data_IF_604960578557
#
_entry.id   IF_604960578557
#
_cell.length_a   1.000
_cell.length_b   1.000
_cell.length_c   1.000
_cell.angle_alpha   90.00
_cell.angle_beta   90.00
_cell.angle_gamma   90.00
#
_symmetry.space_group_name_H-M   'P 1'
#
loop_
_entity.id
_entity.type
_entity.pdbx_description
1 polymer ?
#
# COMPACT_ATOMS: atom_id res chain seq x y z
N UNK A 1 -79.37 -96.75 -44.82
CA UNK A 1 -79.64 -95.85 -43.48
C UNK A 1 -78.82 -94.72 -43.62
N UNK A 2 -78.86 -93.96 -42.76
CA UNK A 2 -78.17 -92.62 -42.73
C UNK A 2 -78.05 -91.38 -43.64
N UNK A 3 -79.39 -90.66 -43.49
CA UNK A 3 -79.52 -89.04 -44.50
C UNK A 3 -78.81 -88.42 -44.22
N UNK A 4 -78.05 -87.64 -45.29
CA UNK A 4 -77.66 -86.48 -45.63
C UNK A 4 -78.47 -85.19 -45.22
N UNK A 5 -78.26 -84.39 -44.26
CA UNK A 5 -78.38 -83.09 -43.53
C UNK A 5 -78.00 -81.88 -44.19
N UNK A 6 -79.10 -81.54 -45.51
CA UNK A 6 -78.82 -80.21 -45.84
C UNK A 6 -78.88 -78.79 -44.74
N UNK A 7 -78.30 -77.92 -44.72
CA UNK A 7 -78.21 -77.20 -43.51
C UNK A 7 -79.65 -75.97 -43.68
N UNK A 8 -80.17 -75.73 -45.09
CA UNK A 8 -81.05 -75.06 -45.62
C UNK A 8 -82.60 -75.36 -45.41
N UNK A 9 -82.75 -76.60 -44.87
CA UNK A 9 -84.47 -77.18 -45.23
C UNK A 9 -84.87 -78.19 -43.70
N UNK A 10 -85.30 -77.86 -43.02
CA UNK A 10 -85.51 -78.40 -41.77
C UNK A 10 -86.49 -79.22 -41.60
N UNK A 11 -86.65 -80.05 -42.44
CA UNK A 11 -87.33 -81.37 -42.53
C UNK A 11 -87.16 -83.36 -43.18
N UNK A 12 -87.24 -83.70 -42.06
CA UNK A 12 -86.55 -85.42 -42.12
C UNK A 12 -88.35 -85.88 -43.17
N UNK A 13 -87.42 -86.81 -44.25
CA UNK A 13 -88.48 -87.73 -44.94
C UNK A 13 -88.51 -88.86 -44.69
N UNK A 14 -89.01 -89.33 -43.80
CA UNK A 14 -89.26 -90.81 -43.49
C UNK A 14 -90.93 -90.55 -43.48
N UNK A 15 -91.52 -91.82 -44.72
CA UNK A 15 -92.52 -92.27 -44.61
C UNK A 15 -93.29 -91.19 -45.95
N UNK A 16 -92.69 -91.29 -47.28
CA UNK A 16 -93.68 -90.51 -48.16
C UNK A 16 -93.40 -92.31 -49.31
N UNK A 17 -94.60 -92.73 -49.25
CA UNK A 17 -94.94 -93.72 -50.37
C UNK A 17 -95.28 -93.01 -51.68
N UNK A 18 -94.31 -93.69 -52.99
CA UNK A 18 -94.60 -93.33 -53.89
C UNK A 18 -94.12 -92.28 -54.69
N UNK A 19 -92.27 -92.37 -55.60
CA UNK A 19 -92.05 -90.72 -56.31
C UNK A 19 -92.04 -89.23 -55.80
N UNK A 20 -91.61 -88.70 -54.63
CA UNK A 20 -91.80 -87.58 -54.57
C UNK A 20 -90.27 -86.84 -54.17
N UNK A 21 -90.22 -85.58 -55.68
CA UNK A 21 -89.20 -84.74 -56.00
C UNK A 21 -89.58 -83.42 -55.12
N UNK A 22 -88.35 -83.06 -54.15
CA UNK A 22 -88.07 -81.67 -53.33
C UNK A 22 -87.84 -80.98 -54.40
N UNK A 23 -88.38 -79.60 -54.25
CA UNK A 23 -88.47 -78.57 -54.71
C UNK A 23 -87.43 -77.21 -53.70
N UNK A 24 -86.52 -76.75 -54.32
CA UNK A 24 -86.13 -75.47 -53.89
C UNK A 24 -86.74 -73.82 -53.79
N UNK A 25 -86.55 -73.33 -52.68
CA UNK A 25 -87.98 -72.29 -52.73
C UNK A 25 -87.49 -71.29 -54.15
N UNK A 26 -86.08 -71.32 -54.65
CA UNK A 26 -86.29 -70.51 -56.10
C UNK A 26 -87.03 -71.04 -56.75
N UNK A 27 -86.85 -73.11 -57.30
CA UNK A 27 -87.75 -73.51 -57.81
C UNK A 27 -88.89 -73.51 -57.64
N UNK A 28 -89.24 -73.53 -56.54
CA UNK A 28 -91.21 -73.49 -56.01
C UNK A 28 -91.56 -71.99 -56.75
N UNK A 29 -90.74 -71.14 -56.43
CA UNK A 29 -91.33 -69.36 -56.82
C UNK A 29 -91.21 -69.34 -58.24
N UNK A 30 -90.13 -69.70 -59.06
CA UNK A 30 -89.70 -70.16 -60.47
C UNK A 30 -90.69 -71.00 -61.13
N UNK A 31 -91.22 -71.92 -60.67
CA UNK A 31 -92.25 -72.79 -61.17
C UNK A 31 -93.63 -72.26 -60.61
N UNK A 32 -94.06 -71.30 -59.53
CA UNK A 32 -95.10 -70.95 -59.35
C UNK A 32 -95.13 -69.08 -60.35
N UNK A 33 -94.09 -68.90 -60.53
CA UNK A 33 -94.23 -67.56 -61.69
C UNK A 33 -94.40 -68.65 -62.94
N UNK A 34 -93.71 -69.57 -63.10
CA UNK A 34 -93.94 -70.34 -64.61
C UNK A 34 -95.26 -70.70 -64.98
N UNK A 35 -95.79 -70.94 -63.77
CA UNK A 35 -97.67 -71.83 -63.93
C UNK A 35 -98.56 -70.96 -64.00
N UNK A 36 -98.15 -69.65 -63.53
CA UNK A 36 -99.34 -68.43 -63.93
C UNK A 36 -99.02 -68.20 -65.29
N UNK A 37 -99.88 -68.63 -66.28
CA UNK A 37 -100.28 -67.77 -67.54
C UNK A 37 -100.41 -66.51 -67.57
N UNK A 38 -99.16 -65.64 -67.90
CA UNK A 38 -99.38 -64.89 -68.24
C UNK A 38 -100.40 -64.34 -69.27
N UNK A 39 -101.39 -63.58 -69.52
CA UNK A 39 -102.35 -63.27 -71.02
C UNK A 39 -101.17 -62.30 -71.42
N UNK A 40 -101.63 -62.42 -72.58
CA UNK A 40 -100.14 -61.70 -73.83
C UNK A 40 -100.74 -59.68 -73.54
N UNK A 41 -101.86 -59.60 -72.88
CA UNK A 41 -101.55 -57.99 -72.47
C UNK A 41 -100.46 -57.55 -70.91
N UNK A 42 -100.67 -58.92 -70.01
CA UNK A 42 -99.78 -58.27 -69.12
C UNK A 42 -98.22 -58.51 -69.36
N UNK A 43 -97.75 -59.45 -70.28
CA UNK A 43 -96.47 -60.00 -70.86
C UNK A 43 -96.09 -58.02 -71.50
N UNK A 44 -96.89 -57.32 -72.09
CA UNK A 44 -96.69 -56.28 -73.15
C UNK A 44 -96.30 -54.97 -71.73
N UNK A 45 -97.30 -54.69 -70.87
CA UNK A 45 -97.17 -53.96 -69.66
C UNK A 45 -95.70 -54.05 -69.37
N UNK A 46 -95.57 -55.20 -68.81
CA UNK A 46 -93.93 -55.47 -68.29
C UNK A 46 -93.26 -55.28 -68.88
N UNK A 47 -92.75 -55.40 -70.38
CA UNK A 47 -91.71 -55.06 -71.08
C UNK A 47 -91.94 -53.71 -71.31
N UNK A 48 -92.89 -52.80 -71.30
CA UNK A 48 -93.11 -51.79 -71.70
C UNK A 48 -92.75 -50.69 -70.17
N UNK A 49 -93.22 -51.40 -68.83
CA UNK A 49 -92.54 -50.63 -67.66
C UNK A 49 -90.81 -50.86 -67.94
N UNK A 50 -90.15 -51.88 -68.39
CA UNK A 50 -89.04 -52.18 -68.08
C UNK A 50 -87.78 -51.00 -69.22
N UNK A 51 -88.91 -50.71 -70.35
CA UNK A 51 -88.53 -50.30 -71.58
C UNK A 51 -88.82 -48.80 -71.04
N UNK A 52 -89.24 -48.57 -70.40
CA UNK A 52 -89.85 -47.25 -69.83
C UNK A 52 -88.64 -46.49 -68.85
N UNK A 53 -88.38 -47.82 -67.60
CA UNK A 53 -87.36 -47.88 -66.92
C UNK A 53 -85.84 -47.47 -67.46
N UNK A 54 -85.78 -48.17 -68.39
CA UNK A 54 -84.21 -48.13 -69.09
C UNK A 54 -84.71 -46.83 -69.99
N UNK A 55 -85.38 -46.20 -70.05
CA UNK A 55 -85.62 -45.18 -71.08
C UNK A 55 -85.27 -43.85 -70.02
N UNK A 56 -85.60 -43.79 -68.87
CA UNK A 56 -85.32 -43.08 -67.61
C UNK A 56 -84.06 -43.59 -67.06
N UNK A 57 -83.38 -44.12 -67.25
CA UNK A 57 -82.24 -44.97 -66.69
C UNK A 57 -81.03 -43.64 -67.57
N UNK A 58 -81.49 -44.19 -68.75
CA UNK A 58 -80.39 -43.34 -70.20
C UNK A 58 -80.46 -42.41 -70.30
N UNK A 59 -81.85 -41.43 -69.98
CA UNK A 59 -82.16 -39.75 -70.06
C UNK A 59 -81.12 -39.43 -68.90
N UNK A 60 -81.54 -39.88 -67.53
CA UNK A 60 -80.67 -39.70 -66.53
C UNK A 60 -79.17 -39.63 -66.62
N UNK A 61 -78.11 -40.47 -67.27
CA UNK A 61 -77.01 -40.52 -67.68
C UNK A 61 -76.69 -39.94 -68.67
N UNK A 62 -77.61 -39.86 -69.66
CA UNK A 62 -76.97 -38.25 -70.50
C UNK A 62 -77.14 -37.06 -70.29
N UNK A 63 -78.45 -36.80 -69.13
CA UNK A 63 -78.45 -35.62 -68.73
C UNK A 63 -77.33 -35.48 -67.66
N UNK A 64 -76.75 -35.92 -67.48
CA UNK A 64 -75.87 -36.15 -66.63
C UNK A 64 -74.25 -36.44 -67.13
N UNK A 65 -73.95 -36.70 -68.42
CA UNK A 65 -73.06 -36.44 -69.37
C UNK A 65 -73.16 -34.74 -70.06
N UNK A 66 -74.58 -34.50 -70.22
CA UNK A 66 -74.56 -33.26 -70.81
C UNK A 66 -73.98 -32.15 -69.68
N UNK A 67 -74.34 -32.46 -68.99
CA UNK A 67 -73.88 -31.61 -67.91
C UNK A 67 -72.45 -31.27 -67.28
N UNK A 68 -71.77 -32.47 -67.53
CA UNK A 68 -70.21 -33.06 -66.82
C UNK A 68 -69.38 -32.06 -67.97
N UNK A 69 -70.10 -31.96 -69.43
CA UNK A 69 -68.96 -31.76 -70.61
C UNK A 69 -69.72 -30.18 -70.57
N UNK A 70 -70.83 -29.66 -70.63
CA UNK A 70 -71.60 -28.16 -70.54
C UNK A 70 -70.56 -27.62 -69.18
N UNK A 71 -70.07 -28.18 -68.21
CA UNK A 71 -69.26 -27.94 -67.27
C UNK A 71 -67.86 -27.74 -67.49
N UNK A 72 -67.85 -28.80 -68.09
CA UNK A 72 -66.45 -28.75 -68.62
C UNK A 72 -65.46 -27.65 -69.56
N UNK A 73 -66.47 -27.14 -70.63
CA UNK A 73 -66.24 -26.29 -71.48
C UNK A 73 -66.87 -25.19 -70.80
N UNK A 74 -67.52 -25.16 -69.74
CA UNK A 74 -67.49 -23.61 -69.30
C UNK A 74 -66.13 -23.64 -68.32
N UNK A 75 -65.91 -24.48 -67.70
CA UNK A 75 -64.35 -24.46 -66.55
C UNK A 75 -63.42 -24.22 -67.84
N UNK A 76 -62.89 -24.40 -68.85
CA UNK A 76 -61.93 -24.62 -69.64
C UNK A 76 -62.31 -22.99 -70.40
N UNK A 77 -63.09 -22.77 -70.84
CA UNK A 77 -63.20 -21.25 -71.57
C UNK A 77 -63.19 -19.99 -70.12
N UNK A 78 -63.33 -20.56 -68.79
CA UNK A 78 -62.97 -19.66 -67.78
C UNK A 78 -61.63 -19.60 -67.68
N UNK A 79 -61.10 -20.60 -67.89
CA UNK A 79 -59.28 -21.04 -67.46
C UNK A 79 -58.84 -20.17 -68.31
N UNK A 80 -59.01 -20.21 -69.89
CA UNK A 80 -59.08 -19.54 -71.37
C UNK A 80 -58.62 -17.96 -70.96
N UNK A 81 -59.70 -17.38 -70.52
CA UNK A 81 -60.24 -16.35 -70.42
C UNK A 81 -59.09 -15.53 -69.28
N UNK A 82 -59.19 -16.59 -67.87
CA UNK A 82 -58.13 -15.82 -66.90
C UNK A 82 -57.01 -15.62 -67.03
N UNK A 83 -56.15 -16.90 -68.07
CA UNK A 83 -55.03 -17.08 -68.59
C UNK A 83 -54.89 -16.12 -69.39
N UNK A 84 -55.57 -15.60 -70.41
CA UNK A 84 -55.88 -14.38 -71.79
C UNK A 84 -55.91 -13.02 -70.96
N UNK A 85 -56.47 -13.25 -69.84
CA UNK A 85 -56.58 -11.55 -68.74
C UNK A 85 -55.18 -11.28 -68.54
N UNK A 86 -54.61 -12.78 -67.57
CA UNK A 86 -53.62 -12.23 -66.68
C UNK A 86 -52.24 -12.18 -67.87
N UNK A 87 -52.42 -12.36 -69.19
CA UNK A 87 -51.22 -11.89 -69.81
C UNK A 87 -51.05 -10.58 -70.53
N UNK A 88 -52.72 -10.44 -70.85
CA UNK A 88 -53.00 -9.20 -71.37
C UNK A 88 -51.91 -8.30 -70.00
N UNK A 89 -52.68 -8.23 -68.64
CA UNK A 89 -52.01 -7.34 -67.74
C UNK A 89 -51.03 -6.84 -67.62
N UNK A 90 -50.10 -8.44 -68.10
CA UNK A 90 -48.74 -8.55 -67.62
C UNK A 90 -48.32 -7.87 -69.16
N UNK A 91 -48.83 -7.62 -69.91
CA UNK A 91 -48.39 -6.91 -70.92
C UNK A 91 -48.52 -5.57 -71.25
N UNK A 92 -49.68 -4.98 -70.55
CA UNK A 92 -49.73 -3.88 -70.22
C UNK A 92 -49.09 -2.87 -69.15
N UNK A 93 -48.62 -3.80 -68.07
CA UNK A 93 -47.64 -3.68 -66.98
C UNK A 93 -46.39 -3.35 -67.79
N UNK A 94 -45.82 -3.93 -68.86
CA UNK A 94 -44.59 -4.29 -69.76
C UNK A 94 -44.61 -2.72 -70.06
N UNK A 95 -45.64 -2.87 -71.01
CA UNK A 95 -45.59 -1.78 -71.77
C UNK A 95 -45.93 -0.30 -71.14
N UNK A 96 -46.33 -0.58 -69.69
CA UNK A 96 -46.33 0.92 -69.02
C UNK A 96 -44.78 0.95 -68.37
N UNK A 97 -44.10 0.15 -68.08
CA UNK A 97 -42.78 -0.01 -68.06
C UNK A 97 -41.60 0.73 -69.24
N UNK A 98 -42.40 0.16 -70.16
CA UNK A 98 -41.94 1.05 -71.13
C UNK A 98 -41.53 2.24 -71.99
N UNK A 99 -42.93 2.35 -71.85
CA UNK A 99 -43.32 3.74 -71.66
C UNK A 99 -42.53 4.33 -70.82
N UNK A 100 -42.55 4.18 -69.65
CA UNK A 100 -41.92 5.02 -68.61
C UNK A 100 -40.42 5.01 -69.00
N UNK A 101 -39.62 3.99 -69.15
CA UNK A 101 -38.69 3.79 -69.50
C UNK A 101 -38.03 5.38 -70.61
N UNK A 102 -39.03 4.94 -71.93
CA UNK A 102 -38.96 6.05 -73.05
C UNK A 102 -38.80 7.33 -72.97
N UNK A 103 -39.88 7.59 -71.41
CA UNK A 103 -40.06 8.99 -71.04
C UNK A 103 -38.62 9.35 -70.58
N UNK A 104 -38.11 8.88 -69.66
CA UNK A 104 -37.06 8.95 -69.25
C UNK A 104 -35.91 8.88 -70.16
N UNK A 105 -35.62 8.18 -71.02
CA UNK A 105 -34.77 8.82 -72.50
C UNK A 105 -35.05 10.11 -72.67
N UNK A 106 -36.00 10.75 -72.70
CA UNK A 106 -35.73 12.10 -73.12
C UNK A 106 -35.09 13.15 -72.31
N UNK A 107 -34.73 13.73 -73.26
CA UNK A 107 -33.55 14.78 -72.90
C UNK A 107 -34.36 15.90 -71.70
N UNK A 108 -35.20 16.45 -71.98
CA UNK A 108 -36.11 17.23 -70.59
C UNK A 108 -35.95 16.51 -69.60
N UNK A 109 -36.63 15.05 -69.55
CA UNK A 109 -36.77 14.32 -68.09
C UNK A 109 -35.18 13.97 -67.83
N UNK A 110 -34.13 13.81 -68.57
CA UNK A 110 -33.02 14.00 -67.99
C UNK A 110 -32.58 14.84 -67.10
N UNK A 111 -32.70 16.33 -67.92
CA UNK A 111 -32.53 17.90 -67.12
C UNK A 111 -33.39 17.69 -65.78
N UNK A 112 -35.00 17.42 -66.01
CA UNK A 112 -35.49 17.77 -64.69
C UNK A 112 -34.82 16.32 -63.57
N UNK A 113 -34.80 15.43 -64.01
CA UNK A 113 -34.12 14.42 -63.20
C UNK A 113 -32.66 14.87 -62.23
N UNK A 114 -31.76 15.77 -63.09
CA UNK A 114 -30.92 16.75 -62.81
C UNK A 114 -31.04 17.59 -61.39
N UNK A 115 -32.12 18.30 -61.81
CA UNK A 115 -32.25 19.06 -61.12
C UNK A 115 -33.44 18.53 -59.72
N UNK A 116 -33.63 17.50 -59.41
CA UNK A 116 -34.24 16.60 -58.84
C UNK A 116 -33.39 16.21 -57.80
N UNK A 117 -32.44 15.40 -58.44
CA UNK A 117 -30.73 15.08 -57.79
C UNK A 117 -30.14 15.73 -56.92
N UNK A 118 -30.38 17.32 -57.68
CA UNK A 118 -29.26 18.79 -57.32
C UNK A 118 -30.15 19.28 -55.97
N UNK A 119 -31.49 19.13 -55.96
CA UNK A 119 -32.61 19.92 -54.96
C UNK A 119 -32.48 18.48 -53.44
N UNK A 120 -32.60 16.95 -53.97
CA UNK A 120 -32.04 16.32 -52.72
C UNK A 120 -30.76 16.64 -52.09
N UNK A 121 -29.41 16.66 -52.67
CA UNK A 121 -28.28 16.76 -52.29
C UNK A 121 -28.35 18.30 -51.74
N UNK A 122 -28.91 19.23 -52.29
CA UNK A 122 -29.35 20.42 -51.55
C UNK A 122 -30.06 20.32 -49.94
N UNK A 123 -30.58 19.83 -49.51
CA UNK A 123 -31.50 19.40 -48.93
C UNK A 123 -30.77 18.33 -47.87
N UNK A 124 -30.32 17.56 -48.22
CA UNK A 124 -28.84 16.57 -47.17
C UNK A 124 -28.37 17.69 -46.05
N UNK A 125 -27.58 18.44 -47.73
CA UNK A 125 -26.48 19.04 -47.15
C UNK A 125 -27.53 20.56 -45.92
N UNK A 126 -28.52 21.18 -45.88
CA UNK A 126 -29.39 22.08 -44.81
C UNK A 126 -29.33 21.07 -43.87
N UNK A 127 -30.04 19.41 -43.89
CA UNK A 127 -29.86 18.95 -43.01
C UNK A 127 -28.51 18.29 -41.94
N UNK A 128 -27.82 18.44 -42.52
CA UNK A 128 -26.07 17.79 -41.97
C UNK A 128 -25.57 19.82 -41.52
N UNK A 129 -25.87 20.54 -42.25
CA UNK A 129 -25.35 21.83 -41.63
C UNK A 129 -26.72 22.55 -40.16
N UNK A 130 -27.37 21.39 -40.07
CA UNK A 130 -28.49 21.91 -38.95
C UNK A 130 -27.68 20.92 -37.71
N UNK A 131 -27.15 19.52 -38.52
CA UNK A 131 -26.57 18.95 -37.28
C UNK A 131 -25.72 19.58 -36.96
N UNK A 132 -24.49 19.66 -37.55
CA UNK A 132 -23.25 20.05 -37.50
C UNK A 132 -22.80 21.56 -36.28
N UNK A 133 -24.37 22.66 -36.78
CA UNK A 133 -24.91 23.49 -35.64
C UNK A 133 -24.74 23.05 -34.22
N UNK A 134 -25.62 22.51 -34.06
CA UNK A 134 -26.21 21.59 -33.14
C UNK A 134 -25.09 20.77 -32.17
N UNK A 135 -24.15 19.78 -32.77
CA UNK A 135 -23.24 19.33 -32.42
C UNK A 135 -22.07 20.28 -32.02
N UNK A 136 -21.83 21.58 -33.00
CA UNK A 136 -20.75 22.92 -32.50
C UNK A 136 -21.67 23.01 -31.32
N UNK A 137 -22.79 23.40 -30.86
CA UNK A 137 -23.47 23.92 -29.35
C UNK A 137 -23.06 23.15 -28.55
N UNK A 138 -23.89 21.85 -28.71
CA UNK A 138 -23.22 20.71 -27.38
C UNK A 138 -21.93 20.41 -27.22
N UNK A 139 -21.12 20.73 -28.06
CA UNK A 139 -19.49 20.47 -28.02
C UNK A 139 -19.38 21.92 -26.56
N UNK A 140 -19.71 23.13 -27.41
CA UNK A 140 -19.52 24.21 -26.48
C UNK A 140 -19.96 24.39 -25.42
N UNK A 141 -21.01 23.40 -24.96
CA UNK A 141 -22.02 23.43 -23.82
C UNK A 141 -21.05 22.27 -23.20
N UNK A 142 -20.54 21.41 -23.37
CA UNK A 142 -20.09 20.12 -23.05
C UNK A 142 -18.05 20.68 -21.79
N UNK A 143 -17.98 21.47 -22.90
CA UNK A 143 -16.21 21.99 -22.65
C UNK A 143 -16.41 23.36 -21.69
N UNK A 144 -17.85 24.01 -21.77
CA UNK A 144 -17.74 24.81 -20.77
C UNK A 144 -18.22 24.64 -18.98
N UNK A 145 -19.09 23.13 -19.17
CA UNK A 145 -19.32 22.21 -17.91
C UNK A 145 -18.17 21.88 -17.86
N UNK A 146 -17.31 20.95 -18.48
CA UNK A 146 -16.15 20.60 -17.84
C UNK A 146 -14.75 22.19 -17.29
N UNK A 147 -15.21 23.05 -18.10
CA UNK A 147 -14.19 24.39 -17.77
C UNK A 147 -14.50 24.76 -16.38
N UNK A 148 -15.85 25.14 -15.75
CA UNK A 148 -16.76 25.29 -14.38
C UNK A 148 -16.15 23.80 -13.38
N UNK A 149 -16.05 22.45 -13.77
CA UNK A 149 -15.58 21.90 -12.96
C UNK A 149 -14.67 22.08 -12.74
N UNK A 150 -13.36 21.84 -13.52
CA UNK A 150 -11.95 22.16 -13.47
C UNK A 150 -11.86 23.01 -12.49
N UNK A 151 -12.71 24.50 -12.49
CA UNK A 151 -12.23 25.47 -11.58
C UNK A 151 -13.05 25.52 -10.11
N UNK A 152 -13.93 24.62 -10.27
CA UNK A 152 -14.51 24.16 -8.84
C UNK A 152 -13.38 23.34 -7.99
N UNK A 153 -12.74 22.42 -8.74
CA UNK A 153 -11.47 21.37 -8.63
C UNK A 153 -10.41 22.70 -7.95
N UNK A 154 -10.17 23.40 -9.19
CA UNK A 154 -9.16 24.64 -8.48
C UNK A 154 -9.51 25.13 -7.43
N UNK A 155 -10.87 25.45 -7.40
CA UNK A 155 -11.03 26.34 -5.89
C UNK A 155 -11.12 25.41 -4.61
N UNK A 156 -11.49 23.86 -4.93
CA UNK A 156 -11.51 22.93 -3.79
C UNK A 156 -9.88 22.82 -3.31
N UNK A 157 -8.60 23.26 -4.48
CA UNK A 157 -7.72 22.97 -3.90
C UNK A 157 -6.70 23.96 -2.95
N UNK A 158 -7.12 24.92 -3.75
CA UNK A 158 -6.86 26.10 -2.71
C UNK A 158 -7.66 26.40 -1.12
N UNK A 159 -8.88 26.05 -1.46
CA UNK A 159 -9.31 25.55 0.04
C UNK A 159 -8.39 24.83 0.92
N UNK A 160 -8.40 23.65 0.71
CA UNK A 160 -7.09 22.82 1.17
C UNK A 160 -6.02 23.24 1.48
N UNK A 161 -5.59 23.97 0.86
CA UNK A 161 -3.94 24.68 1.21
C UNK A 161 -4.93 25.56 2.35
N UNK A 162 -5.74 26.71 2.44
CA UNK A 162 -5.76 27.46 2.97
C UNK A 162 -6.07 26.95 4.60
N UNK A 163 -6.90 25.78 4.47
CA UNK A 163 -7.44 25.02 5.60
C UNK A 163 -5.94 25.02 6.32
N UNK A 164 -5.31 23.94 5.85
CA UNK A 164 -3.59 23.26 6.12
C UNK A 164 -3.07 24.67 6.43
N UNK A 165 -2.89 25.62 5.92
CA UNK A 165 -2.21 26.57 6.52
C UNK A 165 -2.59 27.48 7.61
N UNK A 166 -4.08 27.58 7.95
CA UNK A 166 -4.76 28.11 8.85
C UNK A 166 -4.62 27.26 10.11
N UNK A 167 -4.55 25.55 9.66
CA UNK A 167 -3.86 24.92 11.19
C UNK A 167 -2.53 24.64 11.73
N UNK A 168 -1.81 24.73 10.72
CA UNK A 168 -0.25 25.35 11.07
C UNK A 168 -0.38 26.50 11.80
N UNK A 169 -0.78 27.72 11.59
CA UNK A 169 -0.82 29.15 12.55
C UNK A 169 -1.66 28.79 13.85
N UNK A 170 -2.49 28.18 13.77
CA UNK A 170 -3.24 27.94 15.21
C UNK A 170 -2.08 26.50 15.76
N UNK A 171 -1.49 25.54 15.17
CA UNK A 171 -0.72 25.09 16.21
C UNK A 171 0.78 26.12 16.23
N UNK A 172 0.90 27.05 15.70
CA UNK A 172 2.26 27.72 16.13
C UNK A 172 1.62 28.86 17.08
N UNK A 173 0.66 28.97 17.18
CA UNK A 173 -0.45 29.57 18.10
C UNK A 173 -0.27 29.11 19.74
N UNK A 174 -1.13 28.20 19.33
CA UNK A 174 -0.91 26.78 21.12
C UNK A 174 0.60 26.47 21.19
N UNK A 175 1.39 26.25 20.50
CA UNK A 175 2.88 26.25 21.12
C UNK A 175 3.42 27.07 21.28
N UNK A 176 3.13 28.57 20.74
CA UNK A 176 3.97 29.84 21.35
C UNK A 176 3.14 29.88 23.06
N UNK A 177 2.18 29.67 22.74
CA UNK A 177 1.36 29.67 24.28
C UNK A 177 1.57 28.67 25.00
N UNK A 178 1.80 27.66 25.02
CA UNK A 178 2.23 26.45 25.91
C UNK A 178 4.15 27.04 26.19
N UNK A 179 5.15 27.52 25.47
CA UNK A 179 6.39 28.30 25.26
C UNK A 179 6.01 29.50 26.46
N UNK A 180 5.39 30.06 26.37
CA UNK A 180 4.77 31.17 27.70
C UNK A 180 4.64 30.78 28.86
N UNK A 181 4.08 29.85 28.67
CA UNK A 181 3.32 29.07 29.62
C UNK A 181 4.43 28.57 30.60
N UNK A 182 5.31 28.14 29.71
CA UNK A 182 6.65 27.31 30.39
C UNK A 182 7.42 28.07 30.93
N UNK A 183 7.91 29.69 30.27
CA UNK A 183 8.44 30.89 30.54
C UNK A 183 8.04 30.96 32.04
N UNK A 184 6.42 31.64 31.69
CA UNK A 184 6.08 32.10 33.02
C UNK A 184 6.23 31.24 34.40
N UNK A 185 5.99 29.78 34.30
CA UNK A 185 6.29 28.81 35.18
C UNK A 185 7.54 28.45 35.93
N UNK A 186 8.63 29.14 34.25
CA UNK A 186 9.73 29.12 35.41
C UNK A 186 10.48 30.16 36.09
N UNK A 187 9.82 31.40 35.25
CA UNK A 187 10.31 32.70 36.13
C UNK A 187 8.97 32.49 37.65
N UNK A 188 8.09 32.13 37.90
CA UNK A 188 7.90 31.98 39.01
C UNK A 188 8.73 30.82 39.89
N UNK A 189 9.01 29.55 39.14
CA UNK A 189 9.47 28.62 40.37
C UNK A 189 11.25 29.68 40.64
N UNK A 190 11.65 30.38 39.84
CA UNK A 190 13.03 30.97 39.90
C UNK A 190 12.67 32.39 41.36
N UNK A 191 11.39 32.87 41.30
CA UNK A 191 11.15 33.57 42.31
C UNK A 191 10.89 32.98 43.56
N UNK A 192 10.37 31.52 43.59
CA UNK A 192 10.22 31.21 45.23
C UNK A 192 11.64 30.17 45.38
N UNK A 193 12.59 29.89 44.55
CA UNK A 193 13.68 29.74 45.13
C UNK A 193 14.87 30.90 45.28
N UNK A 194 14.62 32.45 44.70
CA UNK A 194 14.73 33.15 45.32
C UNK A 194 15.06 33.51 46.60
N UNK A 195 13.32 33.75 46.78
CA UNK A 195 12.95 33.67 48.34
C UNK A 195 13.31 32.47 49.32
N UNK A 196 13.54 31.65 48.78
CA UNK A 196 13.96 30.41 49.31
C UNK A 196 15.27 30.77 50.33
N UNK A 197 16.39 30.95 48.89
CA UNK A 197 17.72 31.14 49.33
C UNK A 197 17.68 32.73 50.38
N UNK A 198 16.49 33.72 50.19
CA UNK A 198 16.82 34.97 50.77
C UNK A 198 16.52 34.44 52.65
N UNK A 199 15.58 33.38 52.30
CA UNK A 199 15.20 33.07 54.16
C UNK A 199 16.36 32.27 54.60
N UNK A 200 17.16 31.32 53.78
CA UNK A 200 18.40 30.62 54.42
C UNK A 200 19.69 31.48 54.64
N UNK A 201 19.68 32.34 54.33
CA UNK A 201 20.33 33.78 54.19
C UNK A 201 19.85 34.23 55.32
N UNK A 202 18.70 34.78 55.54
CA UNK A 202 18.50 35.58 56.83
C UNK A 202 18.29 34.20 57.79
N UNK A 203 18.29 33.07 57.77
CA UNK A 203 18.42 31.98 58.91
C UNK A 203 20.09 31.98 59.52
N UNK A 204 21.02 32.13 58.55
CA UNK A 204 22.14 32.02 58.70
C UNK A 204 22.53 33.34 59.51
N UNK A 205 22.37 34.58 59.31
CA UNK A 205 22.33 35.63 59.61
C UNK A 205 21.96 36.09 61.13
N UNK A 206 20.84 35.54 61.22
CA UNK A 206 20.55 35.40 62.94
C UNK A 206 21.16 34.12 63.85
N UNK A 207 21.69 33.27 63.39
CA UNK A 207 22.14 32.11 63.75
C UNK A 207 23.75 32.58 63.81
N UNK A 208 24.19 33.45 62.63
CA UNK A 208 25.62 34.29 63.71
C UNK A 208 25.52 35.14 64.07
N UNK A 209 24.52 36.19 64.39
CA UNK A 209 24.62 37.00 65.63
C UNK A 209 24.29 36.22 66.84
N UNK A 210 23.23 35.30 66.91
CA UNK A 210 23.14 34.90 68.33
C UNK A 210 24.60 34.09 68.69
N UNK A 211 25.18 33.54 67.74
CA UNK A 211 26.92 32.72 67.87
C UNK A 211 27.88 33.84 68.68
N UNK A 212 27.75 35.23 67.55
CA UNK A 212 28.42 36.42 68.17
C UNK A 212 28.09 36.75 69.17
N UNK A 213 26.72 36.76 69.43
CA UNK A 213 26.16 37.34 71.34
C UNK A 213 26.73 36.54 72.75
N UNK A 214 26.54 35.12 71.62
CA UNK A 214 27.29 34.39 72.79
C UNK A 214 28.89 34.39 73.01
N UNK A 215 29.08 34.59 71.80
CA UNK A 215 31.07 34.54 72.29
C UNK A 215 31.33 36.00 72.91
N UNK A 216 30.62 37.07 72.62
CA UNK A 216 30.72 38.39 73.60
C UNK A 216 30.19 38.10 75.27
N UNK A 217 29.21 37.48 75.29
CA UNK A 217 28.99 36.85 76.58
C UNK A 217 30.32 36.04 77.10
N UNK A 218 30.45 34.87 76.52
CA UNK A 218 31.17 34.17 77.35
C UNK A 218 32.89 34.87 77.49
N UNK A 219 32.79 35.99 76.71
CA UNK A 219 34.25 36.47 76.84
C UNK A 219 34.06 37.51 77.86
N UNK A 220 33.16 38.17 77.74
CA UNK A 220 32.09 39.23 79.38
C UNK A 220 32.84 38.33 80.57
N UNK A 221 32.19 37.57 80.74
CA UNK A 221 32.02 35.79 82.07
C UNK A 221 33.23 35.67 82.04
N UNK A 222 34.38 35.18 81.13
CA UNK A 222 35.74 34.98 81.27
C UNK A 222 36.77 36.03 81.14
N UNK A 223 36.59 37.79 80.91
CA UNK A 223 37.02 38.94 82.12
C UNK A 223 36.77 39.09 83.36
N UNK A 224 35.40 38.70 83.52
CA UNK A 224 34.89 39.07 84.77
C UNK A 224 35.52 37.96 85.89
N UNK A 225 35.65 36.61 85.49
CA UNK A 225 36.29 35.66 85.91
C UNK A 225 37.77 35.94 85.97
N UNK A 226 38.00 36.46 85.37
CA UNK A 226 40.04 36.65 85.63
C UNK A 226 39.86 38.04 86.47
N UNK A 227 39.03 39.29 86.31
CA UNK A 227 38.91 40.21 87.48
C UNK A 227 39.18 39.63 88.68
N UNK A 228 37.93 38.57 89.14
CA UNK A 228 37.80 38.25 90.26
C UNK A 228 38.56 37.26 91.05
N UNK A 229 39.36 36.46 90.40
CA UNK A 229 41.01 35.69 90.26
C UNK A 229 42.20 36.78 90.69
N UNK A 230 41.72 38.08 89.73
CA UNK A 230 43.04 39.01 90.02
C UNK A 230 42.88 39.75 91.33
N UNK A 231 41.73 39.52 91.92
CA UNK A 231 41.26 40.16 93.14
C UNK A 231 41.51 39.60 94.35
N UNK A 232 40.90 38.09 93.90
CA UNK A 232 42.02 37.17 94.82
C UNK A 232 43.30 36.85 95.45
N UNK A 233 44.08 36.91 94.46
CA UNK A 233 45.14 36.93 94.01
C UNK A 233 46.07 38.33 94.82
N UNK A 234 45.37 39.15 94.38
CA UNK A 234 45.97 40.54 95.33
C UNK A 234 45.38 40.39 96.86
N UNK A 235 44.20 39.86 97.01
CA UNK A 235 44.03 39.88 98.54
C UNK A 235 44.70 38.37 99.50
N UNK A 236 45.04 37.70 98.57
CA UNK A 236 45.88 36.52 99.01
C UNK A 236 47.39 36.87 99.51
N UNK A 237 48.08 37.74 98.52
CA UNK A 237 49.26 38.56 98.04
C UNK A 237 49.19 39.46 99.29
N UNK A 238 48.09 40.45 99.66
CA UNK A 238 48.45 41.60 100.90
C UNK A 238 48.21 40.52 102.10
N UNK A 239 47.27 39.25 102.74
CA UNK A 239 47.08 38.45 103.70
C UNK A 239 48.47 37.95 103.67
N UNK A 240 49.43 37.57 103.08
CA UNK A 240 50.80 36.82 103.12
C UNK A 240 51.54 38.41 103.32
N UNK A 241 51.60 39.36 102.87
CA UNK A 241 52.42 40.18 103.34
C UNK A 241 52.19 40.55 104.93
N UNK A 242 51.06 40.64 105.16
CA UNK A 242 50.32 41.11 106.45
C UNK A 242 51.40 39.82 107.40
N UNK A 243 50.51 38.37 107.01
CA UNK A 243 51.55 37.39 107.66
C UNK A 243 52.89 37.67 107.84
N UNK A 244 53.67 38.38 106.93
CA UNK A 244 54.82 37.64 106.59
C UNK A 244 55.45 38.98 107.43
N UNK A 245 54.87 40.18 107.61
CA UNK A 245 54.94 41.62 108.84
C UNK A 245 54.94 40.51 110.36
N UNK A 246 53.71 40.39 110.62
CA UNK A 246 53.20 39.47 111.82
C UNK A 246 54.75 38.59 112.53
N UNK A 247 55.10 38.07 111.18
CA UNK A 247 55.96 36.89 111.47
C UNK A 247 57.49 37.25 112.37
N UNK A 248 58.19 38.52 110.86
CA UNK A 248 58.84 39.18 111.40
C UNK A 248 58.27 40.13 112.85
N UNK A 249 57.77 40.84 113.29
CA UNK A 249 57.59 41.66 114.29
C UNK A 249 57.41 40.46 115.26
N UNK A 250 57.24 39.32 115.46
CA UNK A 250 57.14 37.81 116.66
C UNK A 250 58.85 37.74 116.79
N UNK A 251 59.27 37.41 115.14
CA UNK A 251 60.96 37.34 115.25
C UNK A 251 61.49 38.70 115.73
N UNK A 252 61.26 39.64 115.91
CA UNK A 252 61.66 41.02 116.59
C UNK A 252 61.14 40.79 118.03
N UNK A 253 60.38 40.54 118.33
CA UNK A 253 59.83 40.32 119.65
C UNK A 253 60.88 39.12 120.17
N UNK A 254 60.93 38.21 119.84
CA UNK A 254 61.44 36.80 120.34
C UNK A 254 62.95 37.60 120.17
N UNK A 255 63.68 38.26 119.74
CA UNK A 255 65.20 38.12 119.75
C UNK A 255 65.08 39.75 119.87
N UNK A 256 64.19 40.54 120.91
CA UNK A 256 64.21 41.33 122.17
C UNK A 256 63.98 40.52 123.37
N UNK A 257 63.06 39.82 123.62
CA UNK A 257 63.42 38.82 124.77
C UNK A 257 64.29 38.00 124.73
N UNK A 258 64.99 37.38 123.53
CA UNK A 258 66.27 36.70 124.03
C UNK A 258 67.34 37.68 124.17
N UNK A 259 67.34 39.12 123.57
CA UNK A 259 68.27 40.26 124.27
C UNK A 259 68.39 40.51 125.35
N UNK A 260 66.81 40.34 126.02
CA UNK A 260 67.02 40.90 127.31
C UNK A 260 66.96 39.80 128.34
N UNK A 261 66.69 37.95 128.29
CA UNK A 261 67.27 37.13 128.57
C UNK A 261 69.07 37.12 128.56
N UNK A 262 69.37 37.28 127.62
CA UNK A 262 70.74 37.11 127.67
C UNK A 262 71.85 38.29 127.84
N UNK A 263 70.89 39.27 128.47
CA UNK A 263 71.60 40.47 129.25
C UNK A 263 71.44 40.39 130.39
N UNK A 264 70.27 39.76 130.77
CA UNK A 264 70.52 38.87 132.49
C UNK A 264 71.18 38.05 132.68
N UNK A 265 71.03 36.91 131.84
CA UNK A 265 71.77 35.69 131.80
C UNK A 265 73.60 35.99 131.31
N UNK A 266 74.15 37.00 130.44
CA UNK A 266 75.18 37.76 130.66
C UNK A 266 75.59 38.21 131.92
N UNK A 267 75.15 39.08 132.38
CA UNK A 267 75.03 39.71 133.86
C UNK A 267 75.77 38.38 134.71
N UNK A 268 75.03 37.28 134.84
CA UNK A 268 74.75 36.43 135.84
C UNK A 268 76.13 35.04 135.54
N UNK A 269 76.22 35.18 133.83
CA UNK A 269 77.59 34.28 133.47
C UNK A 269 78.96 34.90 133.53
N UNK A 270 78.74 36.58 133.40
CA UNK A 270 79.96 37.15 133.57
C UNK A 270 80.58 37.09 135.11
N UNK A 271 79.61 36.82 136.01
CA UNK A 271 80.15 36.41 137.31
C UNK A 271 80.35 34.68 137.46
N UNK A 272 79.80 34.18 136.39
CA UNK A 272 79.88 32.23 136.59
C UNK A 272 80.96 31.49 135.82
N UNK A 273 81.30 33.06 134.91
CA UNK A 273 82.39 32.30 133.68
C UNK A 273 83.36 32.86 133.84
N UNK A 274 84.12 33.86 134.83
CA UNK A 274 85.44 33.75 135.74
C UNK A 274 85.76 32.87 136.59
N UNK A 275 84.32 31.55 136.71
CA UNK A 275 84.94 30.87 137.49
C UNK A 275 84.68 28.63 136.49
N UNK A 276 84.25 28.97 135.36
CA UNK A 276 84.25 28.12 134.62
C UNK A 276 84.83 27.95 133.29
N UNK A 277 85.48 29.09 132.83
CA UNK A 277 86.42 29.17 131.70
C UNK A 277 87.25 27.98 132.11
N UNK A 278 87.91 27.11 133.18
CA UNK A 278 88.82 26.14 133.08
C UNK A 278 88.35 24.80 132.79
N UNK A 279 86.91 24.85 133.12
CA UNK A 279 86.42 23.56 132.91
C UNK A 279 85.50 22.96 131.66
N UNK A 280 85.22 23.93 130.83
CA UNK A 280 84.24 23.93 129.71
C UNK A 280 85.44 23.72 128.02
N UNK A 281 86.44 23.53 128.41
CA UNK A 281 87.91 22.91 127.42
C UNK A 281 87.85 21.59 127.19
N UNK A 282 86.82 20.86 127.85
CA UNK A 282 87.12 18.95 127.81
C UNK A 282 85.87 18.33 127.38
N UNK A 283 84.52 19.06 126.76
CA UNK A 283 83.44 18.64 126.22
C UNK A 283 83.02 19.06 124.69
N UNK A 284 84.05 19.39 123.67
CA UNK A 284 83.66 19.92 122.64
C UNK A 284 83.91 18.94 121.53
N UNK A 285 83.82 17.65 121.84
CA UNK A 285 83.80 16.43 120.75
C UNK A 285 82.93 15.35 120.88
N UNK A 286 81.52 15.59 120.98
CA UNK A 286 80.15 14.97 120.87
C UNK A 286 79.27 14.90 120.58
N UNK A 287 79.20 16.21 119.73
CA UNK A 287 77.82 16.45 119.09
C UNK A 287 78.32 16.88 117.39
N UNK A 288 78.84 15.92 116.73
CA UNK A 288 78.98 16.04 115.38
C UNK A 288 78.18 14.50 114.25
N UNK A 289 77.99 13.50 115.25
CA UNK A 289 77.45 12.75 114.78
C UNK A 289 75.44 12.74 114.54
N UNK A 290 75.08 13.91 114.71
CA UNK A 290 73.66 13.86 114.49
C UNK A 290 73.22 13.79 113.23
N UNK A 291 74.15 14.53 112.36
CA UNK A 291 74.63 15.16 110.90
C UNK A 291 74.19 13.90 109.74
N UNK A 292 74.50 12.88 110.16
CA UNK A 292 74.85 11.89 109.06
C UNK A 292 74.03 10.62 109.00
N UNK A 293 72.34 11.03 109.12
CA UNK A 293 71.69 9.96 109.10
C UNK A 293 70.44 9.95 108.24
N UNK A 294 70.17 11.82 107.64
CA UNK A 294 68.90 12.00 107.23
C UNK A 294 69.31 12.17 105.56
N UNK A 295 70.38 12.19 104.89
CA UNK A 295 70.71 12.40 103.86
C UNK A 295 70.65 10.93 102.74
N UNK A 296 70.17 9.92 102.61
CA UNK A 296 70.49 8.69 102.45
C UNK A 296 68.76 8.46 101.96
N UNK A 297 67.92 9.01 102.65
CA UNK A 297 66.23 8.85 102.04
C UNK A 297 65.58 9.49 100.64
N UNK A 298 66.76 10.18 100.38
CA UNK A 298 66.18 11.03 99.05
C UNK A 298 66.93 10.60 97.61
N UNK A 299 67.77 9.93 97.81
CA UNK A 299 68.33 8.95 96.85
C UNK A 299 67.70 7.34 95.84
N UNK A 300 66.87 7.30 97.50
CA UNK A 300 66.12 5.74 96.97
C UNK A 300 65.32 6.23 95.60
N UNK A 301 64.29 7.44 95.15
CA UNK A 301 62.80 7.26 94.83
C UNK A 301 63.11 7.77 93.34
N UNK A 302 64.50 7.92 93.24
CA UNK A 302 64.59 8.53 91.53
C UNK A 302 65.29 7.78 91.24
N UNK A 303 65.13 6.22 91.23
CA UNK A 303 65.67 5.36 90.47
C UNK A 303 64.49 4.29 89.59
N UNK A 304 63.23 4.70 90.65
CA UNK A 304 61.99 3.66 90.02
C UNK A 304 60.78 4.25 89.29
N UNK A 305 61.57 5.57 88.66
CA UNK A 305 60.72 5.91 87.37
C UNK A 305 61.28 6.00 86.10
N UNK A 306 62.91 5.44 86.20
CA UNK A 306 63.75 5.40 85.08
C UNK A 306 63.17 4.14 84.21
N UNK A 307 63.36 3.43 84.92
CA UNK A 307 62.63 1.55 84.88
C UNK A 307 61.13 1.41 84.09
N UNK A 308 60.47 2.32 84.26
CA UNK A 308 58.86 2.62 83.64
C UNK A 308 58.73 3.11 82.19
N UNK A 309 60.01 4.28 82.21
CA UNK A 309 59.75 4.93 80.96
C UNK A 309 60.26 4.24 79.78
N UNK A 310 61.85 3.12 80.18
CA UNK A 310 61.72 2.53 78.71
C UNK A 310 60.59 1.34 77.88
N UNK A 311 60.09 0.82 78.95
CA UNK A 311 59.47 -0.25 78.22
C UNK A 311 58.40 0.62 77.42
N UNK A 312 57.60 1.64 77.78
CA UNK A 312 56.36 2.32 77.03
C UNK A 312 56.99 3.32 75.90
N UNK A 313 58.26 3.15 75.72
CA UNK A 313 58.97 3.39 74.46
C UNK A 313 58.98 2.27 73.72
N UNK A 314 59.39 1.43 73.71
CA UNK A 314 59.87 0.21 72.80
C UNK A 314 58.95 -0.53 72.50
N UNK A 315 57.58 -0.54 73.33
CA UNK A 315 56.02 -0.87 72.84
C UNK A 315 55.13 -0.01 71.73
N UNK A 316 55.71 1.51 72.08
CA UNK A 316 55.14 2.15 70.74
C UNK A 316 55.53 2.27 69.75
N UNK A 317 57.24 1.90 69.61
CA UNK A 317 57.85 1.58 68.45
C UNK A 317 57.72 0.56 67.55
N UNK A 318 57.24 -0.14 68.12
CA UNK A 318 56.52 -1.69 67.73
C UNK A 318 55.24 -1.15 66.93
N UNK A 319 54.18 -0.58 67.65
CA UNK A 319 52.48 -0.41 67.38
C UNK A 319 52.82 0.56 66.17
N UNK A 320 53.81 1.63 66.32
CA UNK A 320 53.98 2.36 65.24
C UNK A 320 54.57 1.81 63.57
N UNK A 321 56.06 1.14 63.90
CA UNK A 321 56.41 0.32 63.09
C UNK A 321 55.21 -0.79 62.21
N UNK A 322 54.18 -1.34 63.02
CA UNK A 322 53.12 -2.38 62.22
C UNK A 322 52.18 -1.64 61.65
N UNK A 323 51.86 -0.11 62.03
CA UNK A 323 51.12 0.71 61.42
C UNK A 323 51.62 1.17 59.90
N UNK A 324 52.74 1.38 60.09
CA UNK A 324 53.71 2.12 59.10
C UNK A 324 53.47 0.99 57.90
N UNK A 325 53.39 -0.45 58.17
CA UNK A 325 53.83 -1.44 57.56
C UNK A 325 52.40 -1.96 56.82
N UNK A 326 51.28 -1.59 58.09
CA UNK A 326 49.67 -1.54 57.29
C UNK A 326 49.68 -0.25 56.08
N UNK A 327 49.61 0.86 56.59
CA UNK A 327 49.78 1.73 55.36
C UNK A 327 50.59 1.39 54.24
N UNK A 328 51.74 1.45 54.38
CA UNK A 328 52.01 0.43 52.94
C UNK A 328 51.66 -0.38 52.56
N UNK A 329 51.14 -1.55 53.13
CA UNK A 329 50.28 -2.34 52.06
C UNK A 329 49.05 -2.05 51.69
N UNK A 330 48.25 -1.37 52.57
CA UNK A 330 46.84 -0.18 52.28
C UNK A 330 47.39 0.18 50.77
N UNK A 331 48.01 1.18 50.41
CA UNK A 331 48.72 2.06 49.96
C UNK A 331 49.19 1.21 48.19
N UNK A 332 49.41 -0.20 48.41
CA UNK A 332 50.06 -1.14 47.44
C UNK A 332 49.05 -1.53 46.57
N UNK A 333 47.84 -1.91 47.57
CA UNK A 333 46.35 -2.76 47.14
C UNK A 333 45.48 -1.50 46.44
N UNK A 334 45.61 -0.55 47.05
CA UNK A 334 45.12 1.06 46.39
C UNK A 334 45.69 1.14 44.80
N UNK A 335 47.09 1.10 44.62
CA UNK A 335 48.04 1.44 43.67
C UNK A 335 47.88 0.28 42.60
N UNK A 336 47.62 -1.25 42.88
CA UNK A 336 47.27 -2.68 42.23
C UNK A 336 45.51 -2.11 41.90
N UNK A 337 44.24 -1.94 42.47
CA UNK A 337 43.38 -1.75 41.81
C UNK A 337 43.31 -0.82 41.09
N UNK A 338 44.05 0.54 41.30
CA UNK A 338 43.63 1.29 40.29
C UNK A 338 44.47 0.87 39.09
N UNK A 339 45.68 0.35 38.77
CA UNK A 339 46.19 -0.65 37.71
C UNK A 339 45.14 -1.33 37.09
N UNK A 340 44.16 -2.10 38.03
CA UNK A 340 43.47 -3.39 37.48
C UNK A 340 42.61 -2.49 36.76
N UNK A 341 41.58 -1.43 37.60
CA UNK A 341 40.63 -0.63 37.10
C UNK A 341 41.20 -0.32 35.41
N UNK A 342 42.00 0.79 35.59
CA UNK A 342 42.69 1.09 34.19
C UNK A 342 42.82 -0.09 33.13
N UNK A 343 43.38 -0.80 33.38
CA UNK A 343 43.31 -1.93 32.25
C UNK A 343 42.13 -2.37 31.95
N UNK A 344 41.28 -2.71 32.72
CA UNK A 344 39.73 -2.89 32.20
C UNK A 344 39.02 -2.32 31.97
N UNK A 345 39.24 -0.86 31.65
CA UNK A 345 39.34 0.68 31.56
C UNK A 345 39.32 0.47 29.77
N UNK A 346 40.64 0.32 29.70
CA UNK A 346 41.33 0.34 28.61
C UNK A 346 40.60 -0.82 27.38
N UNK A 347 41.04 -2.07 27.91
CA UNK A 347 40.25 -3.10 27.58
C UNK A 347 38.15 -3.13 26.73
N UNK A 348 38.13 -2.22 27.69
CA UNK A 348 36.53 -2.10 27.48
C UNK A 348 36.51 -0.74 26.14
N UNK A 349 37.00 0.07 26.45
CA UNK A 349 37.55 0.99 24.97
C UNK A 349 37.73 0.08 24.27
N UNK A 350 38.86 -0.67 24.40
CA UNK A 350 39.31 -1.44 23.05
C UNK A 350 38.06 -2.10 22.37
N UNK A 351 36.72 -3.13 22.99
CA UNK A 351 35.98 -3.55 22.45
C UNK A 351 35.62 -2.90 21.72
N UNK A 352 34.68 -2.08 22.51
CA UNK A 352 33.99 -1.12 21.78
C UNK A 352 34.37 0.18 20.72
N UNK A 353 35.95 0.29 20.43
CA UNK A 353 36.18 0.19 19.40
C UNK A 353 35.90 -0.10 18.39
N UNK A 354 36.40 -1.59 18.90
CA UNK A 354 36.33 -2.94 17.44
C UNK A 354 34.57 -3.11 17.08
N UNK A 355 34.04 -2.73 18.25
CA UNK A 355 32.01 -2.84 17.91
C UNK A 355 31.56 -2.25 17.08
N UNK A 356 32.32 -0.47 16.90
CA UNK A 356 32.37 0.50 16.66
C UNK A 356 32.99 0.41 14.81
N UNK A 357 34.31 -0.03 15.10
CA UNK A 357 34.78 -0.42 13.48
C UNK A 357 34.11 -1.60 12.83
N UNK A 358 33.34 -2.43 13.27
CA UNK A 358 32.52 -3.60 12.96
C UNK A 358 30.95 -2.93 12.40
N UNK A 359 30.33 -2.57 13.42
CA UNK A 359 29.40 -1.45 12.43
C UNK A 359 29.55 -0.63 11.26
N UNK A 360 30.58 0.09 11.38
CA UNK A 360 30.93 0.93 10.22
C UNK A 360 31.27 0.33 9.26
N UNK A 361 32.06 -1.19 9.07
CA UNK A 361 32.32 -1.93 8.06
C UNK A 361 30.77 -2.63 7.75
N UNK A 362 29.82 -3.06 8.22
CA UNK A 362 28.58 -3.39 8.14
C UNK A 362 28.23 -2.42 7.46
N UNK A 363 27.64 -1.71 7.77
CA UNK A 363 27.07 -0.63 7.07
C UNK A 363 27.71 -0.03 5.56
N UNK A 364 29.33 0.04 5.47
CA UNK A 364 29.88 0.21 4.39
C UNK A 364 29.70 -0.99 3.18
N UNK A 365 29.38 -2.24 4.31
CA UNK A 365 29.16 -3.22 3.09
C UNK A 365 28.09 -3.50 2.24
N UNK A 366 27.06 -2.79 3.28
CA UNK A 366 25.74 -3.03 3.26
C UNK A 366 25.36 -1.67 1.65
N UNK A 367 26.55 -0.39 2.20
CA UNK A 367 26.28 0.57 1.36
C UNK A 367 26.95 0.03 -0.20
N UNK A 368 27.86 -0.76 0.21
CA UNK A 368 28.55 -1.32 -1.41
C UNK A 368 27.73 -2.29 -1.85
N UNK A 369 27.07 -2.68 -1.85
CA UNK A 369 26.14 -4.26 -2.20
C UNK A 369 25.04 -3.31 -2.65
N UNK A 370 24.31 -2.21 -1.84
CA UNK A 370 23.68 -1.69 -2.88
C UNK A 370 23.80 -0.57 -3.86
N UNK A 371 24.83 -0.31 -4.07
CA UNK A 371 25.69 0.48 -5.21
C UNK A 371 26.13 -0.70 -6.14
N UNK A 372 26.69 -1.49 -5.78
CA UNK A 372 26.81 -2.69 -6.77
C UNK A 372 25.72 -2.79 -7.29
N UNK A 373 24.06 -3.34 -6.56
CA UNK A 373 22.99 -3.52 -6.98
C UNK A 373 22.31 -2.29 -8.17
N UNK A 374 22.86 -1.38 -7.68
CA UNK A 374 22.22 0.10 -8.47
C UNK A 374 23.24 -0.04 -9.62
N UNK A 375 24.64 -0.20 -10.22
CA UNK A 375 24.85 -0.33 -11.16
C UNK A 375 24.45 -1.56 -11.96
N UNK A 376 24.39 -2.76 -11.08
CA UNK A 376 24.26 -3.89 -11.96
C UNK A 376 22.71 -3.36 -12.70
N UNK A 377 21.75 -2.87 -12.38
CA UNK A 377 20.38 -2.54 -11.91
C UNK A 377 20.86 -1.68 -13.52
N UNK A 378 21.31 -0.84 -13.11
CA UNK A 378 21.92 0.21 -14.48
C UNK A 378 22.17 -0.25 -15.88
N UNK A 379 23.00 -1.13 -15.61
CA UNK A 379 24.02 -1.60 -16.33
C UNK A 379 22.91 -2.85 -17.51
N UNK A 380 21.89 -3.42 -16.51
CA UNK A 380 20.86 -4.32 -17.00
C UNK A 380 19.90 -3.45 -18.01
N UNK A 381 19.58 -2.48 -17.59
CA UNK A 381 18.25 -1.59 -18.49
C UNK A 381 19.15 -0.60 -19.54
N UNK A 382 20.56 -0.57 -19.51
CA UNK A 382 21.22 -0.21 -20.43
C UNK A 382 21.38 -1.02 -21.35
N UNK A 383 21.43 -2.64 -21.42
CA UNK A 383 21.97 -3.46 -22.28
C UNK A 383 20.61 -4.00 -22.36
N UNK A 384 19.19 -3.80 -22.03
CA UNK A 384 17.73 -4.20 -22.41
C UNK A 384 17.46 -3.26 -23.68
N UNK A 385 17.81 -1.80 -23.17
CA UNK A 385 17.65 -0.34 -24.40
C UNK A 385 18.65 -0.60 -25.69
N UNK A 386 19.42 -1.31 -25.42
CA UNK A 386 20.49 -1.39 -26.37
C UNK A 386 19.62 -3.21 -27.30
N UNK A 387 19.46 -4.47 -26.62
CA UNK A 387 19.30 -4.87 -27.39
C UNK A 387 17.98 -4.73 -27.96
N UNK A 388 16.91 -4.12 -27.53
CA UNK A 388 15.45 -3.04 -28.25
C UNK A 388 15.77 -2.22 -29.14
N UNK A 389 17.26 -1.66 -29.13
CA UNK A 389 17.72 -0.71 -30.21
C UNK A 389 17.84 -1.55 -31.47
N UNK A 390 18.43 -2.82 -31.11
CA UNK A 390 19.21 -3.48 -32.13
C UNK A 390 18.23 -4.22 -32.79
N UNK A 391 17.15 -4.75 -32.36
CA UNK A 391 15.94 -5.53 -32.52
C UNK A 391 15.27 -4.41 -33.80
N UNK A 392 15.14 -3.72 -33.20
CA UNK A 392 14.44 -2.16 -33.50
C UNK A 392 14.83 -1.89 -35.46
N UNK A 393 16.43 -1.69 -35.34
CA UNK A 393 17.47 -1.53 -36.11
C UNK A 393 17.32 -2.59 -37.72
N UNK A 394 17.21 -4.08 -37.41
CA UNK A 394 16.77 -5.30 -37.28
C UNK A 394 15.80 -5.54 -38.37
N UNK A 395 14.74 -5.08 -38.10
CA UNK A 395 13.18 -4.90 -38.20
C UNK A 395 13.38 -3.76 -39.40
N UNK A 396 13.79 -2.84 -39.17
CA UNK A 396 14.35 -1.14 -39.74
C UNK A 396 15.07 -2.07 -41.56
N UNK A 397 15.94 -2.74 -40.71
CA UNK A 397 16.80 -3.34 -42.52
C UNK A 397 15.75 -3.77 -42.98
N UNK A 398 15.24 -5.08 -42.56
CA UNK A 398 14.09 -5.90 -43.20
C UNK A 398 13.21 -5.01 -43.70
N UNK A 399 12.39 -4.14 -43.30
CA UNK A 399 11.25 -3.40 -44.21
C UNK A 399 12.31 -2.99 -45.48
N UNK A 400 13.24 -2.06 -45.05
CA UNK A 400 14.16 -1.15 -46.48
C UNK A 400 14.37 -2.50 -47.68
N UNK A 401 14.72 -3.53 -46.97
CA UNK A 401 15.42 -4.73 -47.66
C UNK A 401 13.63 -4.76 -48.92
N UNK A 402 13.11 -5.29 -48.18
CA UNK A 402 11.43 -5.67 -48.53
C UNK A 402 11.24 -4.65 -49.41
N UNK A 403 10.98 -3.50 -48.93
CA UNK A 403 10.75 -1.99 -49.73
C UNK A 403 11.41 -2.21 -51.17
N UNK A 404 12.40 -2.25 -51.14
CA UNK A 404 13.66 -1.93 -52.28
C UNK A 404 13.33 -3.25 -52.90
N UNK A 405 13.15 -4.46 -52.64
CA UNK A 405 12.55 -5.77 -53.29
C UNK A 405 11.57 -5.77 -54.23
N UNK A 406 10.51 -5.02 -53.63
CA UNK A 406 9.47 -4.49 -53.90
C UNK A 406 9.17 -3.73 -54.99
N UNK A 407 9.84 -2.95 -54.88
CA UNK A 407 10.43 -1.62 -56.12
C UNK A 407 11.59 -2.60 -56.97
N UNK A 408 11.76 -3.11 -56.97
CA UNK A 408 12.70 -3.93 -58.16
C UNK A 408 11.95 -4.79 -58.64
N UNK A 409 10.31 -5.52 -57.96
CA UNK A 409 9.89 -6.12 -58.77
C UNK A 409 8.51 -5.42 -59.65
N UNK A 410 8.13 -4.29 -58.80
CA UNK A 410 7.04 -3.63 -59.75
C UNK A 410 6.94 -3.21 -61.18
N UNK A 411 8.61 -2.82 -61.64
CA UNK A 411 8.82 -3.06 -62.96
C UNK A 411 8.54 -3.98 -63.87
N UNK A 412 8.78 -5.23 -63.14
CA UNK A 412 8.40 -6.86 -63.69
C UNK A 412 7.18 -7.05 -63.79
N UNK A 413 6.27 -6.72 -62.63
CA UNK A 413 5.02 -6.79 -63.06
C UNK A 413 4.22 -6.11 -64.32
N UNK A 414 5.00 -4.76 -63.99
CA UNK A 414 4.21 -3.71 -65.30
C UNK A 414 4.38 -4.10 -66.53
N UNK A 415 5.60 -5.18 -66.38
CA UNK A 415 5.76 -5.04 -67.71
C UNK A 415 5.50 -6.76 -68.15
N UNK A 416 5.46 -7.64 -67.21
CA UNK A 416 4.04 -9.17 -67.51
C UNK A 416 2.59 -8.74 -67.35
N UNK A 417 2.21 -7.74 -67.37
CA UNK A 417 1.10 -6.75 -67.05
C UNK A 417 0.46 -6.25 -68.80
N UNK A 418 1.78 -5.69 -68.75
CA UNK A 418 1.84 -5.13 -70.31
C UNK A 418 1.82 -6.20 -71.75
N UNK A 419 2.48 -7.07 -71.08
CA UNK A 419 2.76 -8.67 -72.57
C UNK A 419 1.35 -9.32 -72.46
N UNK A 420 0.92 -9.49 -71.16
CA UNK A 420 -0.75 -9.75 -71.21
C UNK A 420 -1.51 -9.18 -71.82
N UNK A 421 -1.73 -7.83 -71.85
CA UNK A 421 -2.53 -7.24 -72.43
C UNK A 421 -1.98 -7.01 -74.15
N UNK A 422 -0.81 -7.44 -74.00
CA UNK A 422 -0.55 -7.64 -75.56
C UNK A 422 -0.57 -8.79 -76.55
N UNK A 423 -0.92 -9.98 -75.57
CA UNK A 423 -1.18 -11.08 -75.82
C UNK A 423 -2.46 -11.22 -75.99
N UNK A 424 -3.65 -10.38 -75.04
CA UNK A 424 -5.40 -10.48 -75.34
C UNK A 424 -6.02 -10.09 -76.39
N UNK A 425 -4.97 -8.95 -76.83
CA UNK A 425 -5.19 -7.91 -77.75
C UNK A 425 -5.15 -8.29 -79.06
N UNK A 426 -3.69 -9.41 -79.34
CA UNK A 426 -3.66 -10.24 -80.57
C UNK A 426 -4.26 -11.46 -80.37
N UNK A 427 -4.82 -11.85 -79.56
CA UNK A 427 -5.49 -12.97 -79.40
C UNK A 427 -7.23 -12.60 -79.79
N UNK A 428 -7.53 -11.62 -79.98
CA UNK A 428 -8.46 -11.00 -80.28
C UNK A 428 -8.67 -10.03 -81.73
N UNK A 429 -7.56 -9.81 -81.85
CA UNK A 429 -7.26 -9.61 -83.74
C UNK A 429 -7.36 -10.70 -84.54
N UNK A 430 -6.59 -12.24 -84.01
CA UNK A 430 -6.80 -13.25 -84.71
C UNK A 430 -8.06 -14.35 -84.73
N UNK A 431 -8.89 -13.73 -83.81
CA UNK A 431 -10.18 -14.14 -84.01
C UNK A 431 -10.91 -13.41 -84.52
N UNK A 432 -10.71 -12.16 -85.01
CA UNK A 432 -11.75 -11.28 -86.07
C UNK A 432 -10.62 -11.79 -87.82
N UNK A 433 -9.90 -11.67 -87.35
CA UNK A 433 -9.57 -12.77 -88.70
C UNK A 433 -9.99 -13.90 -89.13
N UNK A 434 -9.95 -14.80 -88.31
CA UNK A 434 -10.46 -15.71 -88.27
C UNK A 434 -11.57 -15.49 -88.77
N UNK A 435 -13.16 -15.11 -87.87
CA UNK A 435 -14.19 -15.02 -88.21
C UNK A 435 -14.45 -13.92 -89.98
N UNK A 436 -13.26 -13.31 -90.11
CA UNK A 436 -13.17 -12.71 -91.40
C UNK A 436 -12.83 -13.66 -92.92
N UNK A 437 -12.32 -14.73 -92.56
CA UNK A 437 -11.90 -15.66 -92.90
C UNK A 437 -13.00 -16.30 -93.56
N UNK A 438 -13.51 -16.82 -92.80
CA UNK A 438 -14.88 -17.59 -92.40
C UNK A 438 -16.37 -17.31 -93.36
N UNK A 439 -16.35 -15.71 -93.01
CA UNK A 439 -17.14 -14.92 -93.69
C UNK A 439 -16.74 -14.96 -95.20
N UNK A 440 -15.11 -14.95 -95.45
CA UNK A 440 -15.11 -14.45 -97.18
C UNK A 440 -15.73 -15.68 -97.78
N UNK A 441 -15.06 -17.10 -97.01
CA UNK A 441 -15.19 -18.91 -97.35
C UNK A 441 -16.92 -18.81 -97.32
N UNK A 442 -17.83 -18.58 -96.63
CA UNK A 442 -19.37 -18.22 -96.72
C UNK A 442 -19.35 -17.74 -98.25
N UNK A 443 -19.30 -16.25 -98.50
CA UNK A 443 -19.28 -15.37 -99.50
C UNK A 443 -18.77 -16.49 -100.79
N UNK A 444 -18.05 -16.83 -100.82
CA UNK A 444 -17.25 -17.58 -102.35
C UNK A 444 -18.25 -18.63 -102.37
N UNK A 445 -18.30 -19.18 -100.94
CA UNK A 445 -19.39 -20.50 -101.57
C UNK A 445 -20.58 -20.23 -102.20
N UNK A 446 -21.14 -19.06 -101.68
CA UNK A 446 -22.67 -18.60 -101.76
C UNK A 446 -22.30 -18.03 -103.77
N UNK A 447 -21.11 -18.18 -104.06
CA UNK A 447 -20.77 -17.73 -105.54
C UNK A 447 -20.77 -15.94 -106.16
N UNK A 448 -20.54 -14.99 -104.75
CA UNK A 448 -20.45 -13.65 -105.07
C UNK A 448 -18.75 -13.10 -105.62
N UNK A 449 -19.20 -12.52 -106.86
CA UNK A 449 -18.40 -12.21 -107.57
C UNK A 449 -16.77 -11.31 -106.86
N UNK A 450 -15.53 -11.81 -106.38
CA UNK A 450 -14.56 -11.28 -105.84
C UNK A 450 -14.04 -9.93 -105.92
N UNK A 451 -14.36 -9.48 -106.74
CA UNK A 451 -14.73 -7.74 -106.84
C UNK A 451 -15.29 -7.26 -105.58
N UNK A 452 -16.19 -7.83 -105.46
CA UNK A 452 -16.85 -7.35 -104.06
C UNK A 452 -16.51 -7.63 -102.73
N UNK A 453 -15.50 -9.07 -102.83
CA UNK A 453 -14.96 -8.81 -101.41
C UNK A 453 -13.93 -8.46 -101.10
N UNK A 454 -13.19 -7.61 -102.10
CA UNK A 454 -11.70 -7.08 -101.95
C UNK A 454 -11.83 -6.09 -100.91
N UNK A 455 -12.97 -5.57 -100.85
CA UNK A 455 -13.36 -4.62 -100.14
C UNK A 455 -13.41 -4.95 -98.30
N UNK A 456 -13.89 -6.09 -97.97
CA UNK A 456 -14.13 -6.81 -96.99
C UNK A 456 -12.53 -7.44 -96.31
N UNK A 457 -11.62 -8.12 -97.13
CA UNK A 457 -10.20 -8.58 -97.23
C UNK A 457 -9.23 -7.65 -96.70
N UNK A 458 -9.51 -6.32 -96.88
CA UNK A 458 -8.89 -5.16 -96.81
C UNK A 458 -9.12 -4.09 -95.66
N UNK A 459 -10.67 -4.44 -95.25
CA UNK A 459 -10.63 -3.52 -93.69
C UNK A 459 -10.00 -4.00 -92.77
N UNK A 460 -9.15 -2.74 -92.61
CA UNK A 460 -8.53 -2.69 -91.13
C UNK A 460 -9.72 -2.60 -90.07
N UNK A 461 -9.20 -3.44 -88.79
CA UNK A 461 -10.21 -3.16 -87.22
C UNK A 461 -8.58 -2.58 -86.88
N UNK A 462 -9.30 -1.62 -86.57
CA UNK A 462 -8.79 -0.52 -85.23
C UNK A 462 -9.24 -0.77 -84.22
N UNK A 463 -8.29 -1.18 -83.33
CA UNK A 463 -9.23 -1.52 -81.57
C UNK A 463 -8.55 -0.30 -81.34
N UNK A 464 -9.30 0.51 -80.39
CA UNK A 464 -8.83 1.67 -79.72
C UNK A 464 -8.40 1.45 -77.92
#
# INVERSE_FOLDING_TARGET
MLGTRDPRYNTRISNISGDAVILTQEEYERTKRQSKFLTPAQVLERTQKEEEEKLQTMKAIDMKRTNIIEAEQKHQQMLKQQTTQLQSAEHERQLAIARSKANEELDEVKLMNQEVAAARVRAMRDAELILHKKKKEEEAAMEKQQAEKLEAERQRAVQIYNERESALKEQRKLGAQMILKQINDRKILAKIEADRRAKEIAEMKEANQAALEEEQRLAQEKKQRQQEFLQECLEANKQSIVRKHKERERDIQEVNAIIEYNKKKAAQEEEYERQVAERKAAKEREISEIRKNQQRLIDTQAQEDELRARRVSEEKERKERQRELELAKKKEEERQMIIDNRNEFLRLKQKRLIQLANIEKQEFERAKKKWDEEKAAREAEAARKKAAQDEYNRQLQQEIETKRLQKQMAPLVHLDDQQHMAEERQDYIDRIEAIRQEKLAMLRAEGVPEKYLQDLANKKFVIH
#
